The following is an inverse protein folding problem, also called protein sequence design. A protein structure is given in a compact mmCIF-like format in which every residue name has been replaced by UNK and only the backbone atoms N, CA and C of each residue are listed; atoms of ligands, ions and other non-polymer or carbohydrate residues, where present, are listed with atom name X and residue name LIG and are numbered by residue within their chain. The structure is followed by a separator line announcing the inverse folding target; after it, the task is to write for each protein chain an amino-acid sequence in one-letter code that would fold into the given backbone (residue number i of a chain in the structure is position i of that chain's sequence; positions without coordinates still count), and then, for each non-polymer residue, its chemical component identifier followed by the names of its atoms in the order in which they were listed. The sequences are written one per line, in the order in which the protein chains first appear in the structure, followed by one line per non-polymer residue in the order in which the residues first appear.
data_IF_571147895262
#
_entry.id   IF_571147895262
#
_cell.length_a   1.000
_cell.length_b   1.000
_cell.length_c   1.000
_cell.angle_alpha   90.00
_cell.angle_beta   90.00
_cell.angle_gamma   90.00
#
_symmetry.space_group_name_H-M   'P 1'
#
loop_
_entity.id
_entity.type
_entity.pdbx_description
1 polymer ?
#
# COMPACT_ATOMS: atom_id res chain seq x y z
N UNK A 1 -11.93 7.86 -14.95
CA UNK A 1 -13.62 8.15 -14.44
C UNK A 1 -13.46 8.57 -12.83
N UNK A 2 -13.85 9.80 -12.82
CA UNK A 2 -14.22 10.44 -11.27
C UNK A 2 -15.40 9.34 -10.58
N UNK A 3 -14.65 8.93 -9.69
CA UNK A 3 -15.73 8.14 -8.80
C UNK A 3 -16.28 9.16 -7.45
N UNK A 4 -17.41 9.01 -7.65
CA UNK A 4 -18.11 10.09 -7.28
C UNK A 4 -17.85 10.21 -5.77
N UNK A 5 -18.16 11.08 -4.92
CA UNK A 5 -17.55 11.31 -3.76
C UNK A 5 -19.54 11.74 -3.14
N UNK A 6 -19.77 11.12 -2.07
CA UNK A 6 -21.05 10.93 -1.60
C UNK A 6 -21.03 11.39 -0.12
N UNK A 7 -21.46 12.30 -0.23
CA UNK A 7 -21.83 13.48 1.45
C UNK A 7 -22.99 12.61 1.90
N UNK A 8 -22.52 12.15 3.29
CA UNK A 8 -23.43 11.85 4.08
C UNK A 8 -23.33 12.90 5.50
N UNK A 9 -24.82 13.39 5.59
CA UNK A 9 -25.15 14.70 6.37
C UNK A 9 -25.47 13.97 7.71
N UNK A 10 -25.48 12.62 8.14
CA UNK A 10 -25.94 11.79 9.07
C UNK A 10 -25.08 10.77 9.70
N UNK A 11 -24.06 10.72 10.05
CA UNK A 11 -23.20 9.51 10.08
C UNK A 11 -23.68 9.11 11.17
N UNK A 12 -24.02 8.98 12.51
CA UNK A 12 -24.78 8.74 13.77
C UNK A 12 -25.59 7.71 13.27
N UNK A 13 -26.37 7.67 12.17
CA UNK A 13 -27.65 6.60 11.65
C UNK A 13 -27.27 5.48 10.70
N UNK A 14 -25.73 5.78 10.54
CA UNK A 14 -24.82 4.92 9.63
C UNK A 14 -23.95 3.60 10.36
N UNK A 15 -23.47 4.20 11.70
CA UNK A 15 -22.80 3.65 12.65
C UNK A 15 -23.97 2.67 13.51
N UNK A 16 -23.63 1.81 13.61
CA UNK A 16 -23.95 0.51 14.15
C UNK A 16 -23.06 -0.18 15.01
N UNK A 17 -22.66 -0.35 16.56
CA UNK A 17 -21.62 -1.59 16.89
C UNK A 17 -22.61 -2.83 16.19
N UNK A 18 -20.93 -3.30 15.94
CA UNK A 18 -21.42 -4.94 15.76
C UNK A 18 -21.97 -5.68 17.03
N UNK A 19 -23.09 -6.32 16.97
CA UNK A 19 -23.92 -7.34 17.12
C UNK A 19 -22.60 -8.43 17.67
N UNK A 20 -21.66 -9.06 17.24
CA UNK A 20 -21.06 -10.10 17.24
C UNK A 20 -18.99 -9.71 16.93
N UNK A 21 -18.63 -10.05 18.05
CA UNK A 21 -16.83 -9.70 17.79
C UNK A 21 -16.36 -11.06 17.34
N UNK A 22 -16.61 -11.62 16.49
CA UNK A 22 -16.77 -12.73 15.83
C UNK A 22 -15.70 -12.59 13.99
N UNK A 23 -14.94 -12.18 14.53
CA UNK A 23 -13.87 -12.17 12.66
C UNK A 23 -13.56 -13.48 12.73
N UNK A 24 -13.40 -14.24 11.60
CA UNK A 24 -12.61 -15.60 10.70
C UNK A 24 -13.28 -16.09 10.64
N UNK A 25 -14.08 -16.38 8.84
CA UNK A 25 -14.21 -17.38 8.20
C UNK A 25 -13.49 -18.16 8.06
N UNK A 26 -13.96 -19.74 8.05
CA UNK A 26 -13.65 -21.22 8.04
C UNK A 26 -12.27 -20.39 6.77
N UNK A 27 -11.18 -21.03 6.87
CA UNK A 27 -10.10 -21.14 5.42
C UNK A 27 -11.28 -22.16 4.12
N UNK A 28 -10.99 -21.30 3.28
CA UNK A 28 -12.02 -21.43 1.72
C UNK A 28 -10.96 -21.98 0.35
N UNK A 29 -10.94 -23.78 0.38
CA UNK A 29 -10.53 -23.82 -0.72
C UNK A 29 -11.14 -23.12 -1.98
N UNK A 30 -10.23 -22.16 -2.94
CA UNK A 30 -10.57 -21.94 -4.19
C UNK A 30 -10.96 -22.35 -5.79
N UNK A 31 -9.70 -23.43 -5.03
CA UNK A 31 -9.90 -24.28 -6.05
C UNK A 31 -10.55 -25.53 -5.89
N UNK A 32 -11.54 -25.93 -5.15
CA UNK A 32 -12.05 -27.16 -4.36
C UNK A 32 -12.17 -27.65 -6.00
N UNK A 33 -11.95 -29.34 -5.56
CA UNK A 33 -11.99 -30.27 -7.17
C UNK A 33 -11.52 -29.69 -8.56
N UNK A 34 -10.63 -28.88 -8.35
CA UNK A 34 -9.66 -28.06 -9.20
C UNK A 34 -7.99 -28.63 -9.12
N UNK A 35 -7.36 -29.49 -8.80
CA UNK A 35 -6.21 -29.56 -8.26
C UNK A 35 -5.44 -29.06 -9.15
N UNK A 36 -5.62 -29.73 -10.19
CA UNK A 36 -4.29 -28.98 -11.61
C UNK A 36 -4.59 -27.73 -11.77
N UNK A 37 -5.70 -26.97 -11.91
CA UNK A 37 -5.56 -25.48 -11.60
C UNK A 37 -5.26 -25.04 -10.90
N UNK A 38 -5.29 -25.49 -9.37
CA UNK A 38 -4.61 -24.90 -8.39
C UNK A 38 -2.90 -25.14 -8.75
N UNK A 39 -2.64 -26.24 -8.93
CA UNK A 39 -0.78 -26.26 -8.91
C UNK A 39 -1.03 -25.68 -10.52
N UNK A 40 -1.47 -25.08 -11.19
CA UNK A 40 -0.80 -24.43 -12.47
C UNK A 40 -0.82 -22.53 -11.76
N UNK A 41 -2.15 -22.75 -10.75
CA UNK A 41 -2.17 -21.31 -9.73
C UNK A 41 -0.80 -20.91 -9.32
N UNK A 42 -0.81 -21.85 -8.60
CA UNK A 42 0.39 -21.83 -7.48
C UNK A 42 1.87 -21.72 -8.17
N UNK A 43 2.16 -21.83 -9.09
CA UNK A 43 3.61 -22.06 -10.28
C UNK A 43 3.57 -20.35 -10.87
N UNK A 44 2.39 -19.99 -11.46
CA UNK A 44 2.10 -18.46 -11.72
C UNK A 44 2.63 -17.32 -11.07
N UNK A 45 1.84 -17.83 -9.15
CA UNK A 45 2.21 -17.19 -8.03
C UNK A 45 3.56 -16.97 -7.92
N UNK A 46 4.36 -18.53 -7.62
CA UNK A 46 5.78 -18.25 -8.02
C UNK A 46 6.68 -17.47 -8.82
N UNK A 47 5.78 -17.73 -10.14
CA UNK A 47 6.68 -16.89 -11.05
C UNK A 47 6.74 -15.17 -10.89
N UNK A 48 5.40 -14.88 -10.43
CA UNK A 48 5.04 -13.79 -10.03
C UNK A 48 6.24 -12.77 -9.02
N UNK A 49 6.02 -13.82 -7.71
CA UNK A 49 6.88 -13.43 -7.15
C UNK A 49 8.39 -13.47 -7.10
N UNK A 50 8.90 -14.32 -7.65
CA UNK A 50 9.92 -14.16 -9.00
C UNK A 50 10.39 -12.79 -9.35
N UNK A 51 9.52 -12.14 -10.13
CA UNK A 51 9.66 -11.42 -10.88
C UNK A 51 9.61 -10.10 -10.17
N UNK A 52 8.56 -9.61 -9.13
CA UNK A 52 8.71 -8.53 -8.28
C UNK A 52 10.01 -8.87 -7.66
N UNK A 53 10.32 -9.61 -7.14
CA UNK A 53 11.47 -10.08 -6.11
C UNK A 53 12.99 -9.47 -7.34
N UNK A 54 12.68 -9.87 -8.25
CA UNK A 54 13.84 -9.23 -9.23
C UNK A 54 13.65 -7.62 -9.66
N UNK A 55 12.12 -7.20 -9.60
CA UNK A 55 12.06 -5.58 -9.46
C UNK A 55 12.44 -5.03 -8.45
N UNK A 56 12.24 -5.43 -7.27
CA UNK A 56 13.41 -4.71 -6.09
C UNK A 56 14.28 -4.84 -6.41
N UNK A 57 14.88 -5.94 -6.52
CA UNK A 57 16.72 -5.66 -6.87
C UNK A 57 17.22 -5.16 -7.64
N UNK A 58 16.22 -4.71 -8.72
CA UNK A 58 17.02 -3.65 -9.42
C UNK A 58 16.71 -1.83 -9.35
N UNK A 59 15.52 -1.76 -8.32
CA UNK A 59 15.33 -0.67 -8.00
C UNK A 59 16.23 -0.29 -6.15
N UNK A 60 16.86 -1.59 -6.03
CA UNK A 60 17.51 -0.95 -4.46
C UNK A 60 18.67 -0.72 -4.60
N UNK A 61 19.88 -0.36 -5.77
CA UNK A 61 20.52 0.44 -5.72
C UNK A 61 20.27 2.32 -5.73
N UNK A 62 19.08 2.43 -5.76
CA UNK A 62 18.86 3.78 -5.83
C UNK A 62 17.67 4.14 -4.37
N UNK A 63 16.82 3.04 -4.35
CA UNK A 63 16.37 3.32 -3.24
C UNK A 63 15.87 2.79 -1.82
N UNK A 64 16.92 1.52 -1.89
CA UNK A 64 17.48 0.85 -1.01
C UNK A 64 16.36 -0.95 -0.98
N UNK A 65 17.10 -1.89 -0.38
CA UNK A 65 15.79 -3.13 -0.15
C UNK A 65 14.55 -3.26 -0.03
N UNK A 66 13.89 -2.08 -0.29
CA UNK A 66 13.12 -2.08 0.19
C UNK A 66 11.98 -2.00 -0.79
N UNK A 67 10.46 -2.41 -0.98
CA UNK A 67 9.43 -1.94 -1.83
C UNK A 67 8.17 -2.11 -1.27
N UNK A 68 7.22 -2.26 -2.27
CA UNK A 68 5.89 -2.19 -2.16
C UNK A 68 5.09 -3.06 -2.97
N UNK A 69 4.57 -4.22 -2.56
CA UNK A 69 3.97 -4.79 -3.24
C UNK A 69 2.60 -5.01 -3.30
N UNK A 70 1.91 -4.81 -4.17
CA UNK A 70 0.43 -4.64 -4.69
C UNK A 70 0.28 -6.29 -5.00
N UNK A 71 -0.85 -6.78 -3.85
CA UNK A 71 -1.59 -8.31 -3.60
C UNK A 71 -2.90 -8.48 -4.10
N UNK A 72 -2.82 -8.75 -5.11
CA UNK A 72 -4.64 -8.65 -5.57
C UNK A 72 -5.23 -9.67 -5.71
N UNK A 73 -6.07 -9.83 -4.79
CA UNK A 73 -7.18 -11.04 -4.23
C UNK A 73 -8.46 -11.55 -5.03
N UNK A 74 -8.02 -12.24 -5.64
CA UNK A 74 -9.76 -13.08 -6.31
C UNK A 74 -11.09 -12.57 -5.88
N UNK A 75 -11.91 -12.10 -6.84
CA UNK A 75 -13.28 -11.44 -6.07
C UNK A 75 -13.82 -12.74 -5.06
N UNK A 76 -13.88 -13.81 -5.14
CA UNK A 76 -14.66 -14.78 -4.17
C UNK A 76 -14.09 -14.80 -2.93
N UNK A 77 -12.31 -13.91 -2.54
CA UNK A 77 -11.76 -14.09 -1.77
C UNK A 77 -11.27 -12.52 -1.07
N UNK A 78 -12.38 -11.86 -1.87
CA UNK A 78 -12.28 -10.37 -0.95
C UNK A 78 -12.66 -9.97 0.61
N UNK A 79 -13.48 -11.54 0.94
CA UNK A 79 -13.47 -11.23 2.27
C UNK A 79 -12.18 -10.98 3.37
N UNK A 80 -12.57 -10.43 4.51
CA UNK A 80 -11.49 -9.78 5.16
C UNK A 80 -10.47 -10.98 5.92
N UNK A 81 -11.34 -12.36 6.04
CA UNK A 81 -10.66 -13.70 6.60
C UNK A 81 -10.06 -14.48 5.31
N UNK A 82 -9.88 -14.21 4.33
CA UNK A 82 -9.09 -14.48 3.17
C UNK A 82 -7.79 -14.03 2.87
N UNK A 83 -7.78 -12.73 3.56
CA UNK A 83 -6.83 -12.13 3.30
C UNK A 83 -5.22 -13.16 3.54
N UNK A 84 -4.50 -13.03 3.07
CA UNK A 84 -3.29 -14.19 2.35
C UNK A 84 -2.29 -13.34 3.91
N UNK A 85 -2.67 -12.78 4.89
CA UNK A 85 -1.98 -12.34 6.13
C UNK A 85 -1.33 -13.32 7.11
N UNK A 86 -1.77 -14.16 7.03
CA UNK A 86 -1.10 -15.13 8.26
C UNK A 86 -0.26 -16.51 7.56
N UNK A 87 -0.48 -17.00 6.77
CA UNK A 87 0.80 -17.74 6.35
C UNK A 87 1.47 -17.51 5.42
N UNK A 88 1.22 -16.50 4.44
CA UNK A 88 2.07 -15.78 3.57
C UNK A 88 2.84 -14.47 3.56
N UNK A 89 2.18 -13.51 3.77
CA UNK A 89 2.32 -12.06 4.31
C UNK A 89 2.19 -11.75 5.80
N UNK A 90 2.58 -12.79 7.11
CA UNK A 90 2.25 -12.62 7.96
C UNK A 90 3.64 -11.31 8.75
N UNK A 91 2.94 -10.78 9.47
CA UNK A 91 3.37 -9.41 10.27
C UNK A 91 5.19 -9.77 10.63
N UNK A 92 5.79 -10.73 10.48
CA UNK A 92 6.97 -11.51 10.91
C UNK A 92 7.69 -11.24 9.29
N UNK A 93 7.25 -11.42 8.08
CA UNK A 93 7.70 -10.85 7.21
C UNK A 93 7.48 -9.77 6.37
N UNK A 94 6.45 -9.42 6.14
CA UNK A 94 5.73 -8.08 5.70
C UNK A 94 5.20 -7.20 6.26
N UNK A 95 4.61 -6.20 6.20
CA UNK A 95 3.97 -5.10 6.84
C UNK A 95 2.65 -4.88 5.58
N UNK A 96 1.33 -4.66 6.18
CA UNK A 96 0.22 -4.19 5.29
C UNK A 96 0.53 -2.94 5.70
N UNK A 97 0.71 -2.22 4.78
CA UNK A 97 1.15 -0.89 4.50
C UNK A 97 -0.36 -0.15 4.08
N UNK A 98 -1.65 -0.79 3.90
CA UNK A 98 -2.35 -0.20 2.54
C UNK A 98 -3.66 -0.80 1.87
N UNK A 99 -4.14 -0.69 1.24
CA UNK A 99 -5.67 -0.78 0.49
C UNK A 99 -5.40 0.01 -0.86
N UNK A 100 -5.57 -0.72 -1.62
CA UNK A 100 -5.95 0.26 -3.17
C UNK A 100 -7.78 0.40 -3.41
N UNK A 101 -7.82 -0.33 -4.54
CA UNK A 101 -9.42 -1.23 -4.35
C UNK A 101 -9.91 -2.03 -3.58
N UNK A 102 -11.14 -2.75 -3.69
CA UNK A 102 -11.48 -4.11 -2.88
C UNK A 102 -10.88 -5.11 -3.60
N UNK A 103 -10.38 -5.91 -2.31
CA UNK A 103 -9.44 -6.96 -2.69
C UNK A 103 -8.00 -6.75 -3.31
N UNK A 104 -7.67 -5.45 -2.61
CA UNK A 104 -5.91 -5.03 -3.18
C UNK A 104 -5.46 -4.76 -2.00
N UNK A 105 -4.46 -5.62 -1.51
CA UNK A 105 -3.63 -4.68 -0.10
C UNK A 105 -2.10 -4.40 -0.90
N UNK A 106 -1.68 -3.67 -0.20
CA UNK A 106 -0.40 -3.02 -0.16
C UNK A 106 0.92 -3.88 0.82
N UNK A 107 1.47 -4.17 0.65
CA UNK A 107 2.85 -5.09 1.66
C UNK A 107 4.22 -4.03 1.53
N UNK A 108 4.77 -3.64 2.43
CA UNK A 108 5.94 -3.39 2.35
C UNK A 108 7.02 -4.87 2.49
N UNK A 109 7.73 -5.15 1.98
CA UNK A 109 8.56 -6.64 1.51
C UNK A 109 9.71 -5.90 1.02
N UNK A 110 10.65 -6.68 1.45
CA UNK A 110 11.89 -7.01 1.08
C UNK A 110 12.36 -8.46 0.03
N UNK A 111 13.52 -8.37 -0.47
CA UNK A 111 13.78 -9.52 -1.51
C UNK A 111 13.84 -10.49 -0.17
N UNK A 112 14.12 -10.86 0.58
CA UNK A 112 14.26 -12.00 1.40
C UNK A 112 12.75 -11.98 2.17
N UNK A 113 12.18 -11.63 2.06
CA UNK A 113 10.40 -12.34 2.42
C UNK A 113 10.03 -12.22 1.33
N UNK A 114 9.99 -11.82 0.18
CA UNK A 114 9.71 -12.64 -0.73
C UNK A 114 9.84 -13.69 -1.47
N UNK A 115 11.66 -14.34 -0.80
CA UNK A 115 11.59 -15.80 -1.01
C UNK A 115 11.03 -16.10 -0.05
N UNK A 116 10.88 -15.76 1.44
CA UNK A 116 10.54 -17.01 2.23
C UNK A 116 8.99 -17.02 2.08
N UNK A 117 8.18 -16.22 1.39
CA UNK A 117 6.95 -16.18 0.89
C UNK A 117 6.79 -17.21 0.42
N UNK A 118 7.84 -16.93 -1.29
CA UNK A 118 7.51 -18.03 -2.57
C UNK A 118 7.60 -19.14 -1.79
N UNK A 119 8.44 -19.50 -0.55
CA UNK A 119 8.82 -21.17 -0.17
C UNK A 119 7.66 -21.43 0.52
N UNK A 120 7.16 -20.53 1.29
CA UNK A 120 5.71 -21.02 1.77
C UNK A 120 4.46 -21.40 1.03
N UNK A 121 4.74 -20.87 -0.66
CA UNK A 121 3.32 -21.00 -1.24
C UNK A 121 3.91 -22.22 -2.29
N UNK A 122 5.23 -22.72 -2.34
CA UNK A 122 6.01 -23.87 -2.74
C UNK A 122 5.16 -25.22 -1.74
N UNK A 123 5.04 -24.84 -0.67
CA UNK A 123 4.47 -25.99 0.45
C UNK A 123 3.11 -26.20 0.41
N UNK A 124 2.24 -25.54 -0.43
CA UNK A 124 1.17 -25.56 -0.34
C UNK A 124 0.87 -26.61 -0.91
N UNK A 125 -0.06 -27.60 -0.38
CA UNK A 125 -0.62 -28.78 -0.85
C UNK A 125 -1.32 -28.74 -2.01
N UNK A 126 -1.23 -30.26 -2.56
CA UNK A 126 -1.44 -30.20 -4.34
C UNK A 126 -3.19 -31.03 -3.92
N UNK A 127 -3.49 -31.36 -3.03
CA UNK A 127 -4.76 -32.23 -2.72
C UNK A 127 -5.49 -31.67 -1.42
N UNK A 128 -7.04 -31.01 -1.98
CA UNK A 128 -7.44 -30.47 -0.77
C UNK A 128 -7.93 -32.48 0.13
N UNK A 129 -7.43 -32.02 1.51
CA UNK A 129 -7.51 -32.47 2.62
C UNK A 129 -8.86 -32.59 2.75
N UNK A 130 -9.91 -33.40 3.04
CA UNK A 130 -11.43 -33.48 3.40
C UNK A 130 -11.76 -34.24 4.96
N UNK A 131 -12.29 -33.83 5.99
CA UNK A 131 -12.52 -34.26 7.37
C UNK A 131 -13.91 -34.22 7.72
N UNK A 132 -14.69 -35.51 8.00
CA UNK A 132 -15.83 -35.62 8.65
C UNK A 132 -15.89 -34.46 9.58
N UNK A 133 -17.33 -33.75 9.72
CA UNK A 133 -17.37 -32.95 10.63
C UNK A 133 -18.73 -34.06 11.32
N UNK A 134 -18.31 -33.85 12.59
CA UNK A 134 -19.31 -34.40 13.50
C UNK A 134 -20.83 -33.42 13.56
N UNK A 135 -20.43 -31.72 13.49
CA UNK A 135 -21.81 -31.10 13.56
C UNK A 135 -22.91 -31.14 12.55
N UNK A 136 -21.97 -31.35 11.47
CA UNK A 136 -22.71 -31.25 10.24
C UNK A 136 -23.21 -32.08 9.46
N UNK A 137 -22.70 -33.34 9.91
CA UNK A 137 -22.88 -34.80 9.75
C UNK A 137 -21.94 -34.76 8.16
N UNK A 138 -21.15 -34.46 7.44
CA UNK A 138 -21.23 -33.97 6.39
C UNK A 138 -19.49 -34.04 6.14
N UNK A 139 -18.67 -34.84 5.34
CA UNK A 139 -17.38 -34.25 4.72
C UNK A 139 -17.38 -33.05 3.96
N UNK A 140 -16.38 -31.85 4.67
CA UNK A 140 -15.92 -30.54 4.17
C UNK A 140 -14.55 -30.95 4.04
N UNK A 141 -14.47 -30.12 3.34
CA UNK A 141 -13.01 -29.53 2.77
C UNK A 141 -11.97 -28.84 3.63
N UNK A 142 -10.83 -29.21 4.12
CA UNK A 142 -9.96 -28.75 5.31
C UNK A 142 -8.72 -28.22 4.63
N UNK A 143 -8.58 -27.07 3.74
CA UNK A 143 -7.30 -26.47 2.99
C UNK A 143 -6.55 -26.61 4.21
N UNK A 144 -5.03 -26.14 4.08
CA UNK A 144 -4.10 -25.90 4.48
C UNK A 144 -3.97 -23.86 4.78
N UNK A 145 -3.81 -23.49 5.39
CA UNK A 145 -3.43 -21.60 5.51
C UNK A 145 -2.94 -21.80 4.47
N UNK A 146 -1.49 -22.22 3.42
CA UNK A 146 -1.09 -22.26 2.39
C UNK A 146 -1.63 -22.32 1.51
N UNK A 147 -2.37 -23.20 0.98
CA UNK A 147 -3.17 -23.73 0.42
C UNK A 147 -4.85 -22.69 -0.30
N UNK A 148 -5.41 -22.70 0.69
CA UNK A 148 -6.31 -20.96 1.23
C UNK A 148 -5.48 -20.36 0.72
N UNK A 149 -4.61 -19.61 1.59
CA UNK A 149 -4.22 -18.13 1.15
C UNK A 149 -3.45 -18.01 -0.47
N UNK A 150 -2.81 -19.15 -1.05
CA UNK A 150 -2.14 -19.27 -2.62
C UNK A 150 -3.75 -19.16 -3.63
N UNK A 151 -4.55 -20.41 -3.03
CA UNK A 151 -5.52 -19.64 -3.90
C UNK A 151 -6.34 -18.45 -3.58
N UNK A 152 -6.93 -17.95 -2.75
CA UNK A 152 -7.15 -16.37 -2.31
C UNK A 152 -6.34 -15.63 -3.50
N UNK A 153 -5.74 -15.51 -3.76
CA UNK A 153 -4.33 -14.61 -4.56
C UNK A 153 -5.00 -14.69 -6.20
N UNK A 154 -4.90 -13.44 -6.71
CA UNK A 154 -4.92 -13.35 -8.10
C UNK A 154 -4.09 -13.05 -9.05
N UNK A 155 -2.99 -11.87 -8.53
CA UNK A 155 -2.00 -11.24 -8.80
C UNK A 155 -1.14 -10.32 -8.16
N UNK A 156 0.40 -10.78 -8.22
CA UNK A 156 1.27 -10.13 -7.22
C UNK A 156 2.36 -9.10 -8.12
N UNK A 157 1.77 -7.91 -8.00
CA UNK A 157 2.60 -7.22 -9.02
C UNK A 157 3.41 -6.25 -8.02
N UNK A 158 4.43 -5.65 -8.24
CA UNK A 158 4.86 -4.05 -7.97
C UNK A 158 4.40 -2.95 -7.87
N UNK A 159 4.21 -2.50 -6.65
CA UNK A 159 3.55 -1.23 -6.40
C UNK A 159 4.26 -0.38 -7.32
N UNK A 160 3.70 0.49 -8.34
CA UNK A 160 4.32 1.70 -9.20
C UNK A 160 3.78 2.81 -9.58
N UNK A 161 4.46 3.19 -10.67
CA UNK A 161 3.40 4.59 -10.58
C UNK A 161 2.04 4.45 -11.69
N UNK A 162 1.60 3.92 -12.13
CA UNK A 162 0.43 3.20 -12.51
C UNK A 162 -0.84 2.87 -11.15
N UNK A 163 -0.18 2.66 -10.63
CA UNK A 163 -1.11 2.18 -8.74
C UNK A 163 -1.59 3.99 -8.68
N UNK A 164 -0.59 5.32 -8.94
CA UNK A 164 -1.16 6.16 -8.20
C UNK A 164 -2.44 6.81 -9.08
N UNK A 165 -3.06 7.69 -8.64
CA UNK A 165 -3.79 8.61 -9.04
C UNK A 165 -3.03 9.55 -10.26
N UNK A 166 -3.85 9.20 -11.43
CA UNK A 166 -3.64 10.13 -12.83
C UNK A 166 -4.17 11.12 -12.84
N UNK A 167 -3.29 12.36 -13.06
CA UNK A 167 -4.16 13.37 -13.01
C UNK A 167 -3.48 14.21 -14.20
N UNK A 168 -3.91 14.95 -15.27
CA UNK A 168 -3.42 15.56 -16.15
C UNK A 168 -2.28 17.18 -15.99
N UNK A 169 -1.37 17.12 -16.62
CA UNK A 169 -0.64 18.24 -16.03
C UNK A 169 -0.85 19.33 -16.33
N UNK A 170 -1.31 19.81 -17.49
CA UNK A 170 -2.14 21.24 -17.39
C UNK A 170 -3.11 21.74 -17.22
N UNK A 171 -4.11 20.64 -16.84
CA UNK A 171 -5.16 20.57 -15.56
C UNK A 171 -4.91 20.96 -14.67
N UNK A 172 -3.73 20.46 -13.95
CA UNK A 172 -3.41 20.87 -12.62
C UNK A 172 -2.66 22.08 -12.41
N UNK A 173 -1.73 22.55 -13.48
CA UNK A 173 -1.35 23.81 -13.62
C UNK A 173 -2.42 24.66 -13.49
N UNK A 174 -3.71 24.17 -14.69
CA UNK A 174 -4.68 25.58 -14.34
C UNK A 174 -5.35 25.63 -13.10
N UNK A 175 -5.35 24.52 -12.25
CA UNK A 175 -6.17 24.25 -10.81
C UNK A 175 -5.29 24.87 -10.15
N UNK A 176 -4.07 24.40 -9.88
CA UNK A 176 -2.75 25.49 -8.82
C UNK A 176 -2.75 26.82 -9.18
N UNK A 177 -3.07 27.27 -10.46
CA UNK A 177 -2.46 28.75 -10.90
C UNK A 177 -3.95 29.36 -10.28
N UNK A 178 -4.91 28.73 -9.97
CA UNK A 178 -6.31 29.59 -9.34
C UNK A 178 -6.42 29.83 -8.20
N UNK A 179 -6.68 31.13 -7.93
CA UNK A 179 -6.49 31.40 -6.13
C UNK A 179 -7.32 31.04 -5.11
N UNK A 180 -8.54 30.43 -5.93
CA UNK A 180 -9.48 29.75 -4.94
C UNK A 180 -9.18 28.36 -4.61
N UNK A 181 -7.81 27.59 -5.10
CA UNK A 181 -7.52 26.58 -4.60
C UNK A 181 -6.50 27.20 -3.67
N UNK A 182 -5.75 25.88 -2.87
CA UNK A 182 -4.70 26.07 -2.32
C UNK A 182 -3.47 25.78 -3.23
N UNK A 183 -3.52 25.79 -4.20
CA UNK A 183 -2.23 26.13 -4.57
C UNK A 183 -0.86 24.98 -4.83
N UNK A 184 -1.35 23.58 -4.24
CA UNK A 184 -0.71 22.59 -3.40
C UNK A 184 -0.79 21.35 -4.05
N UNK A 185 0.09 20.63 -4.48
CA UNK A 185 -0.44 18.99 -4.12
C UNK A 185 -0.37 18.41 -2.51
N UNK A 186 -1.56 16.98 -2.73
CA UNK A 186 -1.30 16.31 -1.79
C UNK A 186 -0.64 15.44 -1.43
N UNK A 187 0.18 14.96 -0.89
CA UNK A 187 0.84 13.71 -1.15
C UNK A 187 0.92 12.77 -0.33
N UNK A 188 -0.09 11.46 -0.43
CA UNK A 188 -0.28 10.81 1.06
C UNK A 188 1.16 9.86 0.82
N UNK A 189 1.34 9.25 2.20
CA UNK A 189 2.55 8.67 2.05
C UNK A 189 2.64 6.91 2.86
N UNK A 190 2.91 5.80 3.06
CA UNK A 190 2.54 4.64 3.72
C UNK A 190 2.97 5.00 5.17
N UNK A 191 4.26 5.68 5.59
CA UNK A 191 4.78 6.33 6.60
C UNK A 191 5.42 7.46 6.51
N UNK A 192 5.08 8.14 7.76
CA UNK A 192 6.04 9.26 8.13
C UNK A 192 7.55 9.08 8.39
N UNK A 193 8.77 9.51 7.41
CA UNK A 193 9.80 9.62 7.03
C UNK A 193 10.39 10.38 8.69
N UNK A 194 11.28 9.43 9.18
CA UNK A 194 11.92 9.99 10.48
C UNK A 194 12.83 11.17 10.08
N UNK A 195 13.04 11.57 11.39
CA UNK A 195 13.86 12.68 10.98
C UNK A 195 15.48 12.42 10.88
N UNK A 196 16.14 13.63 9.91
CA UNK A 196 17.80 12.26 9.97
C UNK A 196 18.46 11.63 10.88
N UNK A 197 18.76 12.12 12.22
CA UNK A 197 18.95 11.63 13.34
C UNK A 197 18.83 10.47 13.50
N UNK A 198 17.19 10.37 12.93
CA UNK A 198 16.95 9.01 13.43
C UNK A 198 16.97 7.85 12.75
N UNK A 199 17.66 8.09 11.13
CA UNK A 199 17.57 7.44 10.17
C UNK A 199 18.61 6.03 10.59
N UNK A 200 19.42 6.02 11.35
CA UNK A 200 20.28 4.60 11.84
C UNK A 200 19.08 3.71 12.59
N UNK A 201 18.00 4.10 13.64
CA UNK A 201 16.97 3.20 13.68
C UNK A 201 16.24 2.43 12.47
N UNK A 202 16.02 3.32 11.43
CA UNK A 202 15.39 2.91 10.37
C UNK A 202 15.82 1.50 9.70
N UNK A 203 17.63 1.41 10.33
CA UNK A 203 17.72 -0.18 9.60
C UNK A 203 17.37 -0.23 7.54
N UNK A 204 17.12 -1.45 6.90
CA UNK A 204 17.14 -1.63 5.98
C UNK A 204 16.05 -0.07 5.82
N UNK A 205 14.98 0.35 5.98
CA UNK A 205 14.39 1.39 5.19
C UNK A 205 15.45 2.45 5.61
N UNK A 206 16.43 2.89 5.47
CA UNK A 206 17.17 4.12 5.69
C UNK A 206 17.41 4.89 4.45
N UNK A 207 17.80 4.24 3.29
CA UNK A 207 17.81 4.68 2.44
C UNK A 207 16.57 4.93 1.82
N UNK A 208 15.62 4.16 2.08
CA UNK A 208 14.17 4.92 1.43
C UNK A 208 14.24 6.05 1.55
N UNK A 209 14.06 6.45 3.17
CA UNK A 209 14.04 7.67 3.20
C UNK A 209 14.79 9.06 3.04
N UNK A 210 16.01 8.10 2.75
CA UNK A 210 16.89 9.45 2.28
C UNK A 210 17.18 9.81 0.60
N UNK A 211 16.75 8.66 0.08
CA UNK A 211 16.46 8.88 -1.47
C UNK A 211 15.72 9.49 -1.26
N UNK A 212 13.94 9.92 -0.96
CA UNK A 212 13.20 10.47 -1.45
C UNK A 212 13.04 11.97 -0.25
N UNK A 213 14.16 12.09 0.54
CA UNK A 213 13.99 13.47 1.08
C UNK A 213 15.17 13.98 0.08
N UNK A 214 16.07 13.44 -0.38
CA UNK A 214 17.23 13.92 -1.57
C UNK A 214 16.69 13.95 -2.67
N UNK A 215 15.14 13.06 -2.94
CA UNK A 215 14.41 13.61 -4.45
C UNK A 215 13.79 14.84 -4.30
N UNK A 216 13.59 15.20 -3.09
CA UNK A 216 12.25 16.22 -3.05
C UNK A 216 13.25 17.69 -3.49
N UNK A 217 14.81 17.66 -2.58
CA UNK A 217 15.40 18.29 -2.36
C UNK A 217 16.62 19.12 -4.33
N UNK A 218 16.06 17.64 -4.79
CA UNK A 218 16.71 17.92 -6.46
C UNK A 218 15.74 18.52 -6.80
N UNK A 219 14.46 18.91 -6.52
CA UNK A 219 13.55 19.41 -7.70
C UNK A 219 13.59 20.52 -7.92
N UNK A 220 14.22 21.41 -7.18
CA UNK A 220 14.74 22.81 -7.63
C UNK A 220 14.48 23.87 -6.98
N UNK A 221 14.69 25.06 -6.93
CA UNK A 221 14.49 26.28 -6.04
C UNK A 221 12.55 26.28 -6.33
N UNK A 222 12.60 26.85 -5.04
CA UNK A 222 10.80 27.18 -4.69
C UNK A 222 10.39 26.26 -4.32
N UNK A 223 10.64 24.73 -4.18
CA UNK A 223 9.96 23.89 -3.17
C UNK A 223 9.20 24.05 -2.18
N UNK A 224 8.35 24.11 -1.66
CA UNK A 224 7.77 24.40 -0.01
C UNK A 224 7.38 22.74 0.11
N UNK A 225 7.47 22.07 0.71
CA UNK A 225 6.84 20.86 1.27
C UNK A 225 7.09 20.65 2.60
N UNK A 226 5.43 20.78 3.33
CA UNK A 226 5.50 20.25 4.79
C UNK A 226 4.23 19.27 5.12
N UNK A 227 4.07 18.93 6.36
CA UNK A 227 3.71 18.08 7.01
C UNK A 227 1.66 18.59 6.97
N UNK A 228 1.01 17.82 6.48
CA UNK A 228 -0.24 18.19 7.13
C UNK A 228 -0.74 17.57 8.52
N UNK A 229 -1.61 18.61 8.86
CA UNK A 229 -1.67 17.79 10.79
C UNK A 229 -3.25 16.66 9.88
N UNK A 230 -2.90 15.51 11.03
CA UNK A 230 -3.94 14.28 10.87
C UNK A 230 -4.91 14.71 11.58
N UNK A 231 -6.25 14.89 10.63
CA UNK A 231 -7.59 15.16 11.61
C UNK A 231 -8.21 13.68 12.67
N UNK A 232 -7.97 12.77 11.98
CA UNK A 232 -8.75 11.43 12.49
C UNK A 232 -7.34 10.38 12.70
N UNK A 233 -7.51 9.81 13.78
CA UNK A 233 -6.76 8.61 14.33
C UNK A 233 -7.01 7.46 13.30
N UNK A 234 -5.18 7.37 12.49
CA UNK A 234 -5.76 6.03 11.15
C UNK A 234 -4.80 6.54 9.85
N UNK A 235 -5.51 8.41 9.78
CA UNK A 235 -5.24 8.40 9.08
C UNK A 235 -4.09 8.93 8.23
N UNK A 236 -3.34 8.20 6.77
CA UNK A 236 -2.10 8.13 6.43
C UNK A 236 -1.73 9.37 6.49
N UNK A 237 -0.05 9.55 6.62
CA UNK A 237 0.42 10.57 6.71
C UNK A 237 0.20 11.58 5.32
N UNK A 238 0.08 12.61 5.15
CA UNK A 238 -0.18 13.81 4.00
C UNK A 238 0.91 14.98 4.33
N UNK A 239 1.22 15.05 2.86
CA UNK A 239 2.19 16.46 2.61
C UNK A 239 1.79 17.00 1.88
N UNK A 240 1.57 18.38 2.12
CA UNK A 240 1.45 19.46 1.37
C UNK A 240 2.91 19.85 0.56
N UNK A 241 2.76 19.77 -0.88
CA UNK A 241 4.02 20.07 -1.93
C UNK A 241 3.56 21.13 -2.72
N UNK A 242 4.53 22.46 -2.68
CA UNK A 242 3.86 23.55 -3.49
C UNK A 242 5.48 23.96 -3.88
N UNK A 243 5.14 24.59 -4.91
CA UNK A 243 5.85 25.14 -6.24
C UNK A 243 5.72 27.05 -6.07
N UNK A 244 6.44 27.61 -5.55
CA UNK A 244 6.89 28.98 -5.21
C UNK A 244 7.45 29.54 -6.46
N UNK A 245 6.77 30.92 -6.67
CA UNK A 245 8.00 31.70 -7.75
C UNK A 245 9.27 32.31 -6.42
N UNK A 246 10.25 31.45 -6.49
CA UNK A 246 10.80 31.44 -5.90
C UNK A 246 12.60 31.66 -5.62
N UNK A 247 13.40 32.01 -5.67
CA UNK A 247 15.00 31.65 -5.82
C UNK A 247 15.39 30.88 -4.63
N UNK A 248 14.83 30.52 -3.56
CA UNK A 248 14.99 29.86 -2.57
C UNK A 248 15.32 28.37 -2.32
N UNK A 249 16.30 28.00 -2.17
CA UNK A 249 16.28 26.57 -1.65
C UNK A 249 15.44 25.36 -1.28
N UNK A 250 15.00 24.46 -1.80
CA UNK A 250 13.65 23.81 -1.04
C UNK A 250 13.79 23.37 -0.08
N UNK A 251 12.50 23.85 0.85
CA UNK A 251 12.48 23.87 1.79
C UNK A 251 11.69 22.72 2.20
N UNK A 252 12.06 21.81 2.73
CA UNK A 252 11.70 20.04 3.32
C UNK A 252 11.38 19.94 4.90
N UNK A 253 10.19 19.84 5.05
CA UNK A 253 9.57 19.61 6.60
C UNK A 253 8.59 18.32 6.65
N UNK A 254 9.18 17.06 7.31
CA UNK A 254 8.83 15.83 7.36
C UNK A 254 7.88 15.90 8.43
N UNK A 255 8.27 16.24 9.49
CA UNK A 255 7.80 16.61 10.79
C UNK A 255 6.77 18.03 10.73
N UNK A 256 4.99 17.90 11.06
CA UNK A 256 3.98 18.75 11.82
C UNK A 256 4.98 19.84 12.26
N UNK A 257 4.40 20.74 12.13
CA UNK A 257 5.33 22.35 13.16
C UNK A 257 4.22 22.45 13.83
N UNK A 258 4.70 22.66 15.01
CA UNK A 258 3.26 23.52 15.91
C UNK A 258 3.73 24.70 15.62
N UNK A 259 2.83 25.59 15.16
CA UNK A 259 2.13 27.02 15.73
C UNK A 259 3.73 27.79 14.09
N UNK A 260 3.48 27.80 13.30
CA UNK A 260 3.66 28.83 12.12
C UNK A 260 2.95 29.73 11.34
N UNK A 261 2.86 30.74 12.30
CA UNK A 261 1.92 32.08 11.94
C UNK A 261 2.17 32.87 10.76
N UNK A 262 1.63 32.38 9.29
CA UNK A 262 1.58 33.23 8.49
C UNK A 262 2.85 33.70 8.32
N UNK A 263 4.00 32.25 7.32
CA UNK A 263 4.82 33.17 5.93
C UNK A 263 3.90 33.56 5.33
N UNK A 264 4.26 34.74 4.71
CA UNK A 264 3.77 34.97 3.26
C UNK A 264 3.97 34.02 2.00
N UNK A 265 2.95 33.48 1.55
CA UNK A 265 3.36 32.53 0.69
C UNK A 265 3.22 33.12 -0.31
N UNK A 266 4.71 32.68 -1.18
CA UNK A 266 4.44 33.73 -3.04
C UNK A 266 3.91 32.45 -3.66
N UNK A 267 3.55 33.22 -4.40
CA UNK A 267 2.61 32.97 -5.59
C UNK A 267 3.17 31.80 -6.31
N UNK A 268 1.94 30.46 -6.81
CA UNK A 268 2.60 29.59 -7.71
C UNK A 268 3.01 29.62 -8.86
N UNK A 269 4.43 28.84 -9.16
CA UNK A 269 5.14 29.29 -10.12
C UNK A 269 4.55 27.99 -11.23
N UNK A 270 3.79 29.06 -12.65
CA UNK A 270 3.08 27.66 -13.54
C UNK A 270 3.95 27.65 -14.34
N UNK A 271 5.47 27.87 -14.45
CA UNK A 271 6.04 28.26 -15.98
C UNK A 271 7.62 26.80 -15.39
N UNK A 272 7.41 26.13 -14.48
CA UNK A 272 8.56 25.47 -14.05
C UNK A 272 7.80 23.85 -14.38
N UNK A 273 8.40 23.23 -15.46
CA UNK A 273 7.96 21.68 -16.26
C UNK A 273 9.02 21.05 -14.85
#
# INVERSE_FOLDING_TARGET
MASPVQIVLNPNNFSEDRDKPGGGGPKTDFFLDDDIGFAAHRQNVLKQLADVTAGLQRQAPAFGPVGFVKVILRRKAWAKSHRPLHALFSERRTRLVGNLDLGELIVEATPQALAEIAAEVARAEDHTQRRFNERTKKLEAVPTPRRSETGAIESIELYGAGDRRQFDLDQAVVWLSNPKTGGQYEVELFEIPPVPANYDIAGFRRQLFESFTAGLQHLGTGLDVHALPRRVGGEQPTYAVRLEQSAQPPIVRMLPSAGERGREIAPFDPNRD
#
